data_IF_986876737922
#
_entry.id   IF_986876737922
#
_cell.length_a   1.000
_cell.length_b   1.000
_cell.length_c   1.000
_cell.angle_alpha   90.00
_cell.angle_beta   90.00
_cell.angle_gamma   90.00
#
_symmetry.space_group_name_H-M   'P 1'
#
loop_
_entity.id
_entity.type
_entity.pdbx_description
1 polymer ?
#
# COMPACT_ATOMS: atom_id res chain seq x y z
N UNK A 1 -36.00 7.66 -4.40
CA UNK A 1 -36.33 8.01 -6.05
C UNK A 1 -34.59 6.90 -6.00
N UNK A 2 -34.86 5.79 -6.45
CA UNK A 2 -34.06 4.69 -7.17
C UNK A 2 -32.64 5.56 -8.09
N UNK A 3 -31.62 6.37 -7.48
CA UNK A 3 -30.43 6.37 -8.08
C UNK A 3 -29.10 5.38 -8.14
N UNK A 4 -29.34 3.94 -8.58
CA UNK A 4 -28.55 2.99 -8.61
C UNK A 4 -27.72 2.93 -9.90
N UNK A 5 -26.67 2.85 -9.60
CA UNK A 5 -25.52 3.17 -8.95
C UNK A 5 -25.64 4.51 -8.31
N UNK A 6 -24.81 4.30 -7.71
CA UNK A 6 -24.22 5.95 -6.72
C UNK A 6 -23.18 6.08 -6.82
N UNK A 7 -22.72 7.41 -7.52
CA UNK A 7 -21.60 7.52 -8.56
C UNK A 7 -20.88 8.80 -7.98
N UNK A 8 -20.00 9.06 -7.69
CA UNK A 8 -19.44 10.51 -7.21
C UNK A 8 -18.28 10.42 -8.05
N UNK A 9 -18.02 11.98 -8.63
CA UNK A 9 -17.06 12.33 -9.54
C UNK A 9 -16.43 10.82 -10.39
N UNK A 10 -17.63 10.49 -11.05
CA UNK A 10 -17.78 9.03 -11.91
C UNK A 10 -16.99 7.48 -11.10
N UNK A 11 -16.73 8.00 -9.96
CA UNK A 11 -16.65 6.69 -8.87
C UNK A 11 -18.15 5.99 -8.61
N UNK A 12 -17.69 4.61 -9.07
CA UNK A 12 -18.95 4.25 -8.28
C UNK A 12 -18.74 3.72 -7.14
N UNK A 13 -20.10 3.78 -6.23
CA UNK A 13 -19.64 3.46 -4.64
C UNK A 13 -20.02 2.10 -4.70
N UNK A 14 -19.47 1.43 -4.04
CA UNK A 14 -19.08 -0.16 -3.32
C UNK A 14 -19.70 -0.22 -2.17
N UNK A 15 -20.73 -0.94 -1.46
CA UNK A 15 -20.98 -1.14 -0.33
C UNK A 15 -20.61 -2.24 0.50
N UNK A 16 -19.54 -2.67 1.15
CA UNK A 16 -19.43 -3.84 1.77
C UNK A 16 -19.66 -4.04 3.55
N UNK A 17 -19.67 -4.78 3.89
CA UNK A 17 -19.84 -5.30 5.71
C UNK A 17 -18.24 -6.00 5.86
N UNK A 18 -17.65 -4.93 6.38
CA UNK A 18 -16.06 -6.02 7.31
C UNK A 18 -16.76 -6.78 8.43
N UNK A 19 -16.31 -7.62 8.36
CA UNK A 19 -16.45 -9.20 9.25
C UNK A 19 -18.09 -8.88 9.77
N UNK A 20 -18.95 -8.84 9.08
CA UNK A 20 -20.32 -8.99 9.22
C UNK A 20 -20.86 -7.45 10.57
N UNK A 21 -20.31 -6.17 10.32
CA UNK A 21 -20.27 -5.75 11.22
C UNK A 21 -20.30 -3.76 10.64
N UNK A 22 -19.21 -3.76 10.28
CA UNK A 22 -18.47 -2.67 9.94
C UNK A 22 -18.80 -1.69 8.54
N UNK A 23 -20.14 -1.23 8.27
CA UNK A 23 -19.99 -0.78 6.65
C UNK A 23 -18.72 0.12 6.40
N UNK A 24 -18.13 -0.52 5.76
CA UNK A 24 -17.14 0.50 4.71
C UNK A 24 -17.65 0.07 3.38
N UNK A 25 -17.10 1.14 2.31
CA UNK A 25 -17.65 1.62 1.24
C UNK A 25 -16.37 1.98 0.17
N UNK A 26 -15.98 1.20 -1.15
CA UNK A 26 -15.33 0.86 -1.74
C UNK A 26 -15.62 2.14 -2.89
N UNK A 27 -14.44 2.48 -3.75
CA UNK A 27 -14.66 3.57 -5.54
C UNK A 27 -14.32 3.17 -6.11
N UNK A 28 -15.19 2.32 -7.35
CA UNK A 28 -14.68 1.97 -8.39
C UNK A 28 -14.76 2.67 -9.29
N UNK A 29 -13.52 2.70 -10.60
CA UNK A 29 -13.79 3.37 -11.35
C UNK A 29 -13.33 2.16 -12.95
N UNK A 30 -13.95 2.65 -14.38
CA UNK A 30 -13.37 1.87 -15.08
C UNK A 30 -11.58 2.80 -15.72
N UNK A 31 -10.94 1.93 -15.75
CA UNK A 31 -9.41 1.71 -16.14
C UNK A 31 -8.96 1.52 -17.55
N UNK A 32 -9.41 0.03 -18.26
CA UNK A 32 -9.02 -0.19 -19.09
C UNK A 32 -9.62 -1.50 -19.28
N UNK A 33 -9.79 -2.27 -20.75
CA UNK A 33 -10.97 -3.16 -21.24
C UNK A 33 -10.65 -4.21 -20.33
N UNK A 34 -11.76 -4.48 -19.26
CA UNK A 34 -11.76 -5.57 -18.29
C UNK A 34 -10.74 -5.33 -17.09
N UNK A 35 -10.75 -4.09 -16.99
CA UNK A 35 -10.32 -3.77 -15.53
C UNK A 35 -10.91 -2.82 -14.95
N UNK A 36 -10.73 -2.33 -13.64
CA UNK A 36 -11.26 -1.58 -12.19
C UNK A 36 -10.18 -1.09 -11.60
N UNK A 37 -10.47 -0.01 -11.64
CA UNK A 37 -9.49 0.63 -10.05
C UNK A 37 -9.92 0.78 -9.14
N UNK A 38 -10.06 0.19 -8.20
CA UNK A 38 -10.97 0.48 -6.67
C UNK A 38 -9.73 0.98 -5.94
N UNK A 39 -10.19 2.60 -5.24
CA UNK A 39 -10.03 3.24 -4.56
C UNK A 39 -10.43 2.54 -2.82
N UNK A 40 -9.79 3.35 -1.90
CA UNK A 40 -10.10 3.29 -0.46
C UNK A 40 -10.38 1.85 0.26
N UNK A 41 -9.20 1.39 -0.22
CA UNK A 41 -9.54 -0.66 0.37
C UNK A 41 -8.83 -0.36 1.64
N UNK A 42 -9.47 -1.18 2.22
CA UNK A 42 -9.11 -1.27 3.58
C UNK A 42 -8.28 -1.82 4.21
N UNK A 43 -7.39 -1.01 5.26
CA UNK A 43 -6.06 -1.43 5.61
C UNK A 43 -5.92 -3.33 5.62
N UNK A 44 -6.85 -3.68 6.11
CA UNK A 44 -7.13 -5.38 6.67
C UNK A 44 -7.20 -6.07 5.48
N UNK A 45 -7.63 -5.89 4.23
CA UNK A 45 -8.34 -6.31 2.82
C UNK A 45 -6.67 -6.21 2.20
N UNK A 46 -6.71 -7.90 2.48
CA UNK A 46 -5.17 -8.30 1.24
C UNK A 46 -6.02 -8.81 0.00
N UNK A 47 -5.08 -9.45 -1.37
CA UNK A 47 -5.24 -10.23 -2.56
C UNK A 47 -6.23 -10.85 -2.42
N UNK A 48 -6.68 -11.74 -1.00
CA UNK A 48 -7.78 -13.21 -0.94
C UNK A 48 -9.25 -12.43 -0.82
N UNK A 49 -9.15 -11.99 -0.03
CA UNK A 49 -10.59 -10.77 0.62
C UNK A 49 -10.85 -10.66 -0.57
N UNK A 50 -10.08 -9.11 -1.46
CA UNK A 50 -10.57 -8.43 -2.40
C UNK A 50 -11.05 -9.77 -3.64
N UNK A 51 -9.91 -10.85 -3.70
CA UNK A 51 -10.27 -11.84 -4.96
C UNK A 51 -11.72 -12.13 -4.56
N UNK A 52 -12.13 -12.85 -3.34
CA UNK A 52 -13.47 -13.23 -2.85
C UNK A 52 -14.56 -12.49 -2.98
N UNK A 53 -14.70 -10.88 -2.90
CA UNK A 53 -15.38 -10.11 -3.20
C UNK A 53 -15.60 -9.73 -4.68
N UNK A 54 -14.70 -9.89 -5.71
CA UNK A 54 -14.59 -9.33 -7.05
C UNK A 54 -15.20 -10.40 -7.87
N UNK A 55 -14.70 -11.63 -7.25
CA UNK A 55 -15.08 -13.26 -8.27
C UNK A 55 -16.90 -13.14 -8.37
N UNK A 56 -17.07 -12.44 -7.53
CA UNK A 56 -18.54 -12.40 -7.34
C UNK A 56 -19.07 -11.27 -8.77
N UNK A 57 -18.45 -11.05 -9.10
CA UNK A 57 -18.57 -10.36 -10.85
C UNK A 57 -18.73 -10.87 -11.89
N UNK A 58 -17.54 -12.10 -11.85
CA UNK A 58 -17.32 -12.84 -12.58
C UNK A 58 -15.25 -13.27 -12.41
N UNK A 59 -14.64 -13.45 -13.63
CA UNK A 59 -13.61 -14.58 -13.39
C UNK A 59 -12.54 -13.34 -13.62
N UNK A 60 -11.90 -13.10 -12.21
CA UNK A 60 -10.97 -12.10 -12.24
C UNK A 60 -9.54 -13.28 -12.06
N UNK A 61 -8.90 -12.50 -13.27
CA UNK A 61 -7.07 -12.87 -13.94
C UNK A 61 -6.17 -12.23 -12.69
N UNK A 62 -5.94 -11.44 -12.08
CA UNK A 62 -5.54 -10.86 -11.46
C UNK A 62 -5.78 -9.47 -10.69
N UNK A 63 -4.87 -9.27 -9.20
CA UNK A 63 -5.35 -8.34 -8.68
C UNK A 63 -4.17 -7.67 -8.61
N UNK A 64 -3.65 -6.32 -8.56
CA UNK A 64 -2.47 -5.09 -8.28
C UNK A 64 -3.16 -4.79 -7.14
N UNK A 65 -2.36 -4.97 -5.83
CA UNK A 65 -3.05 -4.42 -4.94
C UNK A 65 -1.83 -3.60 -4.20
N UNK A 66 -1.72 -2.30 -3.68
CA UNK A 66 -0.95 -0.94 -3.26
C UNK A 66 -1.44 -0.83 -2.01
N UNK A 67 -1.17 -1.23 -1.24
CA UNK A 67 -1.30 -1.56 0.13
C UNK A 67 -1.20 0.27 0.92
N UNK A 68 0.23 0.77 0.32
CA UNK A 68 0.47 2.00 0.77
C UNK A 68 -0.54 3.41 -0.01
N UNK A 69 -1.15 2.98 -1.01
CA UNK A 69 -2.28 4.26 -1.41
C UNK A 69 -3.69 3.79 -1.60
N UNK A 70 -3.91 2.71 -0.66
CA UNK A 70 -5.34 2.03 -0.48
C UNK A 70 -5.71 1.71 -1.74
N UNK A 71 -5.25 1.34 -2.53
CA UNK A 71 -5.76 1.15 -3.88
C UNK A 71 -5.61 -0.24 -4.29
N UNK A 72 -6.41 -0.96 -5.06
CA UNK A 72 -6.83 -1.92 -6.34
C UNK A 72 -6.84 -1.80 -7.15
N UNK A 73 -6.25 -2.23 -8.39
CA UNK A 73 -6.77 -2.62 -9.89
C UNK A 73 -7.07 -4.17 -9.80
N UNK A 74 -8.38 -4.04 -10.40
CA UNK A 74 -8.89 -5.68 -10.40
C UNK A 74 -9.10 -6.01 -11.68
N UNK A 75 -8.36 -6.80 -12.66
CA UNK A 75 -8.19 -7.12 -13.85
C UNK A 75 -9.11 -8.62 -13.89
N UNK A 76 -10.21 -8.49 -14.71
CA UNK A 76 -11.41 -9.65 -15.31
C UNK A 76 -10.80 -10.34 -16.54
N UNK A 77 -11.54 -11.19 -16.84
CA UNK A 77 -10.75 -12.03 -17.88
C UNK A 77 -11.86 -11.28 -18.94
N UNK A 78 -13.00 -10.46 -19.32
CA UNK A 78 -13.51 -9.90 -20.20
C UNK A 78 -14.17 -8.31 -19.56
N UNK A 79 -15.08 -7.90 -20.17
CA UNK A 79 -15.09 -6.68 -20.61
C UNK A 79 -16.76 -6.37 -19.31
N UNK A 80 -17.53 -8.16 -19.57
CA UNK A 80 -18.81 -8.18 -18.85
C UNK A 80 -18.91 -7.80 -17.09
N UNK A 81 -18.12 -8.20 -16.42
CA UNK A 81 -17.51 -8.18 -15.13
C UNK A 81 -17.45 -6.40 -14.76
N UNK A 82 -16.57 -6.11 -15.42
CA UNK A 82 -16.70 -3.97 -15.05
C UNK A 82 -17.63 -3.71 -15.53
N UNK A 83 -18.69 -3.92 -16.07
CA UNK A 83 -19.71 -3.18 -16.71
C UNK A 83 -20.82 -3.32 -15.11
N UNK A 84 -20.91 -5.11 -14.85
CA UNK A 84 -21.26 -5.83 -13.48
C UNK A 84 -21.00 -4.69 -11.93
N UNK A 85 -19.19 -4.27 -11.61
CA UNK A 85 -19.44 -3.66 -10.93
C UNK A 85 -19.57 -2.08 -10.93
N UNK A 86 -19.69 -1.36 -12.12
CA UNK A 86 -19.81 0.12 -12.13
C UNK A 86 -21.19 0.21 -12.25
N UNK A 87 -22.38 -0.66 -12.17
CA UNK A 87 -23.80 -0.81 -12.23
C UNK A 87 -24.06 -1.30 -10.95
N UNK A 88 -23.46 -1.87 -10.21
CA UNK A 88 -23.84 -2.17 -8.75
C UNK A 88 -24.72 -0.94 -7.96
N UNK A 89 -25.73 -1.93 -7.66
CA UNK A 89 -26.92 -0.74 -6.54
C UNK A 89 -25.73 -0.83 -5.33
N UNK A 90 -26.15 0.57 -4.74
CA UNK A 90 -25.45 0.60 -3.10
C UNK A 90 -26.35 -0.13 -1.93
N UNK A 91 -27.14 -0.26 -2.19
CA UNK A 91 -28.26 -1.44 -1.45
C UNK A 91 -27.34 -2.81 -1.46
N UNK A 92 -26.73 -3.09 -2.46
CA UNK A 92 -25.92 -4.50 -2.46
C UNK A 92 -25.26 -3.95 -1.20
N UNK A 93 -25.56 -5.54 -0.41
CA UNK A 93 -24.25 -6.13 0.89
C UNK A 93 -23.46 -6.32 0.45
N UNK A 94 -21.90 -6.71 0.73
CA UNK A 94 -20.76 -7.75 0.15
C UNK A 94 -20.13 -8.14 1.49
N UNK A 95 -20.79 -8.98 2.17
CA UNK A 95 -20.06 -9.57 3.44
C UNK A 95 -18.32 -9.65 3.19
N UNK A 96 -17.31 -9.06 3.50
CA UNK A 96 -15.85 -9.23 3.23
C UNK A 96 -15.21 -9.67 4.64
N UNK A 97 -15.06 -11.01 4.64
CA UNK A 97 -13.85 -11.52 5.80
C UNK A 97 -12.18 -10.50 5.43
N UNK A 98 -11.81 -10.01 7.06
CA UNK A 98 -10.71 -9.59 6.56
C UNK A 98 -9.84 -10.01 7.67
N UNK A 99 -9.09 -10.29 7.52
CA UNK A 99 -7.40 -10.84 8.14
C UNK A 99 -7.57 -10.59 9.60
N UNK A 100 -8.20 -11.22 10.26
CA UNK A 100 -8.27 -11.03 12.17
C UNK A 100 -6.75 -10.98 12.71
N UNK A 101 -6.49 -9.11 12.65
CA UNK A 101 -5.39 -9.05 13.38
C UNK A 101 -5.40 -9.53 15.00
N UNK A 102 -4.93 -10.87 15.15
CA UNK A 102 -4.27 -11.27 16.45
C UNK A 102 -4.02 -10.41 16.87
N UNK A 103 -4.54 -8.64 17.56
CA UNK A 103 -3.63 -7.91 18.20
C UNK A 103 -3.20 -8.72 19.69
N UNK A 104 -2.15 -8.70 19.91
CA UNK A 104 -1.51 -9.26 20.69
C UNK A 104 -2.29 -8.27 22.20
N UNK A 105 -3.10 -8.73 23.61
CA UNK A 105 -3.89 -8.59 24.04
C UNK A 105 -2.90 -6.76 24.54
N UNK A 106 -3.99 -5.79 25.05
CA UNK A 106 -3.56 -4.18 25.64
C UNK A 106 -2.62 -4.03 26.29
N UNK A 107 -2.05 -5.10 26.95
CA UNK A 107 -0.91 -5.72 28.30
C UNK A 107 0.62 -5.22 26.94
N UNK A 108 0.53 -5.24 25.45
CA UNK A 108 2.04 -5.88 24.98
C UNK A 108 2.25 -4.66 24.12
N UNK A 109 1.29 -3.84 23.82
CA UNK A 109 1.83 -2.43 23.28
C UNK A 109 2.24 -1.04 24.36
N UNK A 110 2.81 -1.38 24.86
CA UNK A 110 3.74 -0.47 25.82
C UNK A 110 5.28 -0.69 24.89
N UNK A 111 5.25 -0.99 24.09
CA UNK A 111 6.48 -1.03 23.18
C UNK A 111 6.21 -0.50 21.46
N UNK A 112 6.64 0.66 22.33
CA UNK A 112 7.51 1.58 20.92
C UNK A 112 7.11 0.95 19.67
N UNK A 113 6.89 1.36 18.75
CA UNK A 113 7.18 1.69 17.11
C UNK A 113 8.93 2.00 17.11
N UNK A 114 9.56 1.53 17.85
CA UNK A 114 10.99 2.45 17.90
C UNK A 114 12.01 1.10 18.07
N UNK A 115 12.25 0.36 16.47
CA UNK A 115 13.47 -0.55 16.24
C UNK A 115 13.12 -2.12 16.93
N UNK A 116 12.71 -2.60 16.52
CA UNK A 116 12.48 -4.23 16.70
C UNK A 116 13.69 -4.82 17.51
N UNK A 117 15.21 -4.41 17.11
CA UNK A 117 16.26 -4.72 17.43
C UNK A 117 17.14 -3.57 17.55
N UNK A 118 17.32 -3.17 18.75
CA UNK A 118 18.42 -1.67 18.65
C UNK A 118 19.52 -1.66 18.44
N UNK A 119 19.95 -3.55 18.63
CA UNK A 119 21.05 -3.45 18.63
C UNK A 119 21.81 -4.04 17.14
N UNK A 120 20.77 -4.53 16.53
CA UNK A 120 20.93 -4.89 15.18
C UNK A 120 21.35 -3.40 14.26
N UNK A 121 20.37 -2.29 14.35
CA UNK A 121 20.22 -1.01 13.78
C UNK A 121 21.29 -0.10 14.19
N UNK A 122 21.58 -0.27 15.42
CA UNK A 122 23.05 0.36 15.87
C UNK A 122 24.24 -0.15 15.03
N UNK A 123 24.47 -1.70 14.69
CA UNK A 123 25.72 -2.49 14.21
C UNK A 123 25.38 -2.12 12.91
N UNK A 124 24.02 -1.61 11.98
CA UNK A 124 23.92 -1.62 10.85
C UNK A 124 24.71 0.02 10.40
N UNK A 125 24.19 1.06 11.59
CA UNK A 125 24.51 2.17 11.43
C UNK A 125 26.25 2.65 11.61
N UNK A 126 26.66 1.59 12.31
CA UNK A 126 28.13 1.90 12.42
C UNK A 126 28.88 1.27 11.07
N UNK A 127 28.52 0.18 10.79
CA UNK A 127 29.30 -0.06 9.59
C UNK A 127 28.95 1.02 8.38
N UNK A 128 27.48 1.44 8.28
CA UNK A 128 27.02 2.83 7.64
C UNK A 128 28.18 4.16 7.61
N UNK A 129 28.50 4.01 8.77
CA UNK A 129 29.46 5.40 9.31
C UNK A 129 30.77 4.75 9.08
N UNK A 130 31.41 3.81 9.52
CA UNK A 130 32.49 3.46 9.04
C UNK A 130 33.01 3.66 7.20
N UNK A 131 32.17 3.41 6.54
CA UNK A 131 32.07 2.94 5.13
C UNK A 131 31.96 4.35 4.56
N UNK A 132 31.43 5.58 5.24
CA UNK A 132 31.38 6.60 4.60
C UNK A 132 32.62 7.34 5.39
N UNK A 133 33.36 7.42 6.46
CA UNK A 133 34.44 7.99 6.46
C UNK A 133 35.91 7.44 6.40
N UNK A 134 35.60 5.84 6.09
CA UNK A 134 36.72 5.30 5.29
C UNK A 134 36.96 6.20 3.72
N UNK A 135 35.67 6.14 3.35
CA UNK A 135 35.52 6.96 1.49
C UNK A 135 35.91 7.71 1.79
N UNK A 136 35.23 8.83 2.77
CA UNK A 136 35.88 10.29 2.53
C UNK A 136 37.36 10.69 2.94
N UNK A 137 38.02 9.84 3.87
CA UNK A 137 39.36 9.68 4.16
C UNK A 137 40.21 9.36 2.42
N UNK A 138 39.67 8.17 1.53
CA UNK A 138 40.35 7.73 0.84
C UNK A 138 40.24 8.86 -0.40
N UNK A 139 38.81 9.49 -0.28
CA UNK A 139 38.74 10.62 -1.53
C UNK A 139 39.24 12.20 -0.82
N UNK A 140 40.08 12.45 0.23
CA UNK A 140 40.91 12.93 0.95
C UNK A 140 42.40 12.85 0.71
N UNK A 141 42.67 11.40 0.41
CA UNK A 141 43.90 10.85 0.29
C UNK A 141 44.75 10.84 -1.40
N UNK A 142 43.48 11.12 -1.72
CA UNK A 142 43.63 11.34 -3.68
C UNK A 142 44.51 12.55 -3.58
N UNK A 143 45.48 11.91 -4.33
CA UNK A 143 46.68 13.24 -4.56
C UNK A 143 46.26 13.55 -5.93
N UNK A 144 45.81 15.00 -6.39
CA UNK A 144 45.43 15.92 -7.74
C UNK A 144 47.26 14.94 -8.94
N UNK A 145 46.73 15.51 -10.06
CA UNK A 145 48.05 14.71 -11.01
C UNK A 145 49.52 15.45 -10.46
N UNK A 146 49.04 16.21 -10.15
CA UNK A 146 50.50 17.42 -10.27
C UNK A 146 50.71 17.44 -8.47
N UNK A 147 50.35 16.63 -7.69
CA UNK A 147 51.40 15.82 -6.40
C UNK A 147 50.49 16.93 -5.01
N UNK A 148 49.94 17.89 -5.51
CA UNK A 148 48.81 18.76 -3.92
C UNK A 148 47.59 18.59 -3.71
N UNK A 149 47.96 18.43 -2.10
CA UNK A 149 46.66 17.90 -1.59
C UNK A 149 45.61 18.90 -1.20
N UNK A 150 44.34 19.40 -2.12
CA UNK A 150 43.59 20.45 -1.93
C UNK A 150 42.99 20.82 -0.54
N UNK A 151 43.36 21.45 0.52
CA UNK A 151 43.06 21.52 1.37
C UNK A 151 41.51 22.61 1.19
N UNK A 152 40.10 21.90 1.79
CA UNK A 152 38.66 22.63 1.94
C UNK A 152 38.79 23.63 3.16
N UNK A 153 39.13 24.62 2.64
CA UNK A 153 39.04 25.68 4.13
C UNK A 153 37.73 26.28 4.24
N UNK A 154 36.69 25.50 4.20
CA UNK A 154 35.78 25.80 5.04
C UNK A 154 34.75 24.80 5.90
N UNK A 155 34.94 25.17 7.04
CA UNK A 155 34.05 24.51 8.55
C UNK A 155 33.16 25.35 8.45
N UNK A 156 31.49 25.43 8.33
CA UNK A 156 30.65 26.56 8.56
C UNK A 156 30.16 25.52 9.80
N UNK A 157 30.33 26.34 10.68
CA UNK A 157 29.43 26.09 12.10
C UNK A 157 27.91 25.73 11.83
#
# INVERSE_FOLDING_TARGET
MKRFPLIIDGWTAIRILLNGRITHFLYAKHQEDGAVVVRNVHPFMDKESLLNLFRRFGKVRHIDLRVNEAVAIVFFKSGKPVKKVLSNSMHSRFSVDVAQLLFPGPSRYRDSEWIRDYQAAKKESEIALEEYFRRRIEERSKIDEDGWITVNKKRRL
#
